data_IF_901104113995
#
_entry.id   IF_901104113995
#
_cell.length_a   1.000
_cell.length_b   1.000
_cell.length_c   1.000
_cell.angle_alpha   90.00
_cell.angle_beta   90.00
_cell.angle_gamma   90.00
#
_symmetry.space_group_name_H-M   'P 1'
#
loop_
_entity.id
_entity.type
_entity.pdbx_description
1 polymer ?
#
# COMPACT_ATOMS: atom_id res chain seq x y z
N UNK A 1 -53.43 5.74 -4.42
CA UNK A 1 -53.25 5.66 -5.94
C UNK A 1 -51.71 6.50 -6.21
N UNK A 2 -51.63 7.86 -5.51
CA UNK A 2 -50.14 8.39 -5.47
C UNK A 2 -48.90 7.26 -5.27
N UNK A 3 -48.90 6.73 -3.66
CA UNK A 3 -48.23 6.06 -3.07
C UNK A 3 -46.98 5.08 -4.04
N UNK A 4 -48.33 4.28 -4.96
CA UNK A 4 -47.96 2.68 -5.21
C UNK A 4 -46.83 3.59 -6.88
N UNK A 5 -47.27 4.92 -7.64
CA UNK A 5 -46.78 5.05 -8.59
C UNK A 5 -45.59 5.90 -8.12
N UNK A 6 -45.27 6.24 -6.92
CA UNK A 6 -43.68 7.05 -6.05
C UNK A 6 -43.19 5.47 -6.00
N UNK A 7 -43.35 4.43 -5.34
CA UNK A 7 -42.72 3.43 -5.05
C UNK A 7 -41.92 2.49 -6.50
N UNK A 8 -43.00 2.74 -7.43
CA UNK A 8 -42.86 2.19 -8.81
C UNK A 8 -42.07 3.03 -9.42
N UNK A 9 -41.67 4.41 -9.51
CA UNK A 9 -40.07 4.93 -9.51
C UNK A 9 -39.20 5.18 -8.62
N UNK A 10 -39.22 5.04 -7.44
CA UNK A 10 -37.86 4.87 -6.73
C UNK A 10 -37.17 3.67 -6.92
N UNK A 11 -37.86 2.49 -7.49
CA UNK A 11 -37.16 1.05 -8.32
C UNK A 11 -36.67 1.19 -8.92
N UNK A 12 -37.41 1.64 -10.03
CA UNK A 12 -37.08 1.96 -11.60
C UNK A 12 -35.73 2.89 -11.82
N UNK A 13 -35.75 3.80 -10.98
CA UNK A 13 -34.40 5.02 -10.47
C UNK A 13 -33.56 4.21 -10.27
N UNK A 14 -33.27 3.03 -8.91
CA UNK A 14 -32.62 2.33 -8.40
C UNK A 14 -31.82 1.01 -8.91
N UNK A 15 -32.58 1.14 -9.89
CA UNK A 15 -32.27 -0.41 -10.83
C UNK A 15 -31.31 0.04 -12.00
N UNK A 16 -31.96 1.51 -12.83
CA UNK A 16 -31.01 1.92 -13.44
C UNK A 16 -29.64 2.64 -13.28
N UNK A 17 -29.48 3.30 -12.03
CA UNK A 17 -28.74 3.43 -11.24
C UNK A 17 -27.74 1.96 -10.87
N UNK A 18 -28.23 1.24 -10.48
CA UNK A 18 -27.50 -0.15 -10.08
C UNK A 18 -27.05 -0.52 -11.54
N UNK A 19 -27.46 -0.92 -12.51
CA UNK A 19 -26.95 -0.94 -14.03
C UNK A 19 -25.55 -0.04 -14.24
N UNK A 20 -26.12 0.91 -14.40
CA UNK A 20 -24.67 1.71 -14.66
C UNK A 20 -23.54 1.48 -13.44
N UNK A 21 -23.69 1.40 -12.17
CA UNK A 21 -22.65 1.05 -11.92
C UNK A 21 -21.80 -0.67 -11.63
N UNK A 22 -23.00 -1.66 -12.08
CA UNK A 22 -23.03 -2.40 -11.30
C UNK A 22 -21.74 -3.51 -12.22
N UNK A 23 -21.02 -2.78 -13.54
CA UNK A 23 -19.81 -3.17 -13.81
C UNK A 23 -18.14 -2.82 -13.47
N UNK A 24 -18.43 -1.25 -12.59
CA UNK A 24 -17.41 -1.03 -11.77
C UNK A 24 -17.05 -1.67 -10.24
N UNK A 25 -18.41 -2.68 -9.77
CA UNK A 25 -18.31 -2.83 -8.56
C UNK A 25 -18.36 -4.09 -7.86
N UNK A 26 -17.11 -4.51 -7.45
CA UNK A 26 -17.16 -6.01 -7.15
C UNK A 26 -18.15 -6.46 -5.85
N UNK A 27 -18.23 -5.63 -5.18
CA UNK A 27 -19.67 -6.00 -4.22
C UNK A 27 -20.44 -4.47 -3.46
N UNK A 28 -21.48 -4.69 -2.82
CA UNK A 28 -22.07 -3.57 -2.55
C UNK A 28 -23.08 -4.28 -1.20
N UNK A 29 -22.97 -3.06 -0.07
CA UNK A 29 -23.84 -3.17 1.02
C UNK A 29 -24.74 -2.26 0.90
N UNK A 30 -26.26 -2.93 1.17
CA UNK A 30 -27.40 -2.69 1.52
C UNK A 30 -27.79 -2.34 2.97
N UNK A 31 -28.17 -1.54 3.73
CA UNK A 31 -28.94 -1.69 4.73
C UNK A 31 -30.58 -2.12 5.23
N UNK A 32 -30.49 -3.22 5.95
CA UNK A 32 -32.60 -3.47 6.12
C UNK A 32 -32.42 -3.11 7.11
N UNK A 33 -33.86 -2.36 7.86
CA UNK A 33 -34.01 -1.68 8.10
C UNK A 33 -35.41 -2.99 8.85
N UNK A 34 -35.66 -3.20 10.08
CA UNK A 34 -36.28 -4.61 10.61
C UNK A 34 -37.81 -3.61 10.74
N UNK A 35 -37.96 -2.85 11.20
CA UNK A 35 -39.39 -1.82 11.28
C UNK A 35 -38.73 -0.28 11.04
N UNK A 36 -40.14 0.76 10.89
CA UNK A 36 -40.49 1.64 10.23
C UNK A 36 -40.09 2.74 11.36
N UNK A 37 -39.50 2.17 12.70
CA UNK A 37 -39.36 2.79 14.15
C UNK A 37 -37.45 3.32 13.83
N UNK A 38 -36.90 1.70 13.78
CA UNK A 38 -35.66 1.83 12.97
C UNK A 38 -35.15 2.56 11.88
N UNK A 39 -35.91 2.27 10.73
CA UNK A 39 -35.70 3.61 9.46
C UNK A 39 -35.87 4.84 9.98
N UNK A 40 -36.99 5.00 10.63
CA UNK A 40 -36.99 6.91 10.82
C UNK A 40 -35.74 7.48 11.92
N UNK A 41 -35.32 6.21 12.90
CA UNK A 41 -33.77 7.15 13.48
C UNK A 41 -32.85 7.09 13.00
N UNK A 42 -32.67 6.02 12.03
CA UNK A 42 -31.52 6.44 10.82
C UNK A 42 -31.45 7.25 9.90
N UNK A 43 -32.61 7.04 9.21
CA UNK A 43 -33.17 7.94 8.32
C UNK A 43 -34.56 8.64 8.27
N UNK A 44 -33.84 9.76 8.95
CA UNK A 44 -35.58 10.61 9.34
C UNK A 44 -35.80 11.18 8.07
N UNK A 45 -36.93 11.09 7.68
CA UNK A 45 -37.91 11.77 6.57
C UNK A 45 -37.63 11.13 5.18
N UNK A 46 -37.24 10.14 5.50
CA UNK A 46 -36.82 8.87 3.81
C UNK A 46 -37.89 8.17 3.20
N UNK A 47 -37.97 7.50 2.42
CA UNK A 47 -38.95 6.63 1.88
C UNK A 47 -39.19 5.56 2.73
N UNK A 48 -40.92 4.97 2.69
CA UNK A 48 -41.37 4.57 3.59
C UNK A 48 -40.66 2.96 3.54
N UNK A 49 -40.66 2.42 4.47
CA UNK A 49 -39.99 1.20 4.61
C UNK A 49 -40.51 -0.21 3.35
N UNK A 50 -41.76 -0.11 3.31
CA UNK A 50 -41.95 -1.01 1.83
C UNK A 50 -41.22 -0.67 0.94
N UNK A 51 -40.76 0.73 0.42
CA UNK A 51 -40.29 1.09 -0.35
C UNK A 51 -38.77 0.69 -0.38
N UNK A 52 -38.31 1.20 0.81
CA UNK A 52 -36.55 0.27 1.02
C UNK A 52 -36.67 -0.69 1.05
N UNK A 53 -37.44 -1.56 1.20
CA UNK A 53 -37.64 -3.21 1.02
C UNK A 53 -37.19 -3.39 -0.40
N UNK A 54 -38.28 -2.91 -1.09
CA UNK A 54 -38.43 -2.89 -2.47
C UNK A 54 -37.31 -2.46 -3.34
N UNK A 55 -36.74 -1.84 -3.30
CA UNK A 55 -35.45 -0.93 -3.65
C UNK A 55 -34.16 -2.17 -3.52
N UNK A 56 -34.14 -2.05 -2.17
CA UNK A 56 -33.06 -2.82 -1.70
C UNK A 56 -33.22 -4.40 -2.70
N UNK A 57 -34.47 -4.86 -2.64
CA UNK A 57 -34.82 -6.02 -3.52
C UNK A 57 -34.01 -6.25 -4.85
N UNK A 58 -34.52 -4.91 -5.71
CA UNK A 58 -34.34 -4.89 -7.16
C UNK A 58 -33.16 -4.51 -7.11
N UNK A 59 -32.17 -3.88 -6.44
CA UNK A 59 -30.89 -3.39 -6.32
C UNK A 59 -30.20 -4.78 -6.71
N UNK A 60 -30.44 -5.32 -5.31
CA UNK A 60 -29.75 -6.89 -5.55
C UNK A 60 -29.55 -7.70 -6.19
N UNK A 61 -31.28 -8.09 -7.13
CA UNK A 61 -31.40 -9.05 -8.34
C UNK A 61 -30.23 -8.11 -9.52
N UNK A 62 -30.67 -6.79 -9.93
CA UNK A 62 -29.53 -6.40 -10.46
C UNK A 62 -27.95 -6.28 -10.67
N UNK A 63 -27.66 -6.02 -9.35
CA UNK A 63 -26.18 -6.68 -8.95
C UNK A 63 -25.94 -7.87 -9.22
N UNK A 64 -26.57 -8.61 -8.85
CA UNK A 64 -26.45 -10.10 -8.91
C UNK A 64 -26.09 -10.67 -10.34
N UNK A 65 -27.12 -9.80 -11.67
CA UNK A 65 -26.86 -10.01 -13.06
C UNK A 65 -25.19 -9.65 -13.54
N UNK A 66 -24.62 -8.71 -12.61
CA UNK A 66 -23.14 -8.20 -13.05
C UNK A 66 -22.45 -9.26 -12.23
N UNK A 67 -22.50 -10.20 -11.74
CA UNK A 67 -21.79 -11.15 -10.58
C UNK A 67 -21.25 -10.67 -9.10
N UNK A 68 -22.10 -8.82 -8.57
CA UNK A 68 -21.59 -8.34 -7.68
C UNK A 68 -22.45 -9.35 -6.59
N UNK A 69 -21.30 -9.08 -5.61
CA UNK A 69 -21.29 -9.54 -4.16
C UNK A 69 -22.77 -8.68 -3.41
N UNK A 70 -23.70 -9.09 -3.09
CA UNK A 70 -24.51 -8.43 -2.21
C UNK A 70 -24.22 -8.47 -0.48
N UNK A 71 -24.04 -7.61 -0.20
CA UNK A 71 -24.06 -7.55 1.34
C UNK A 71 -25.27 -7.29 2.06
N UNK A 72 -25.72 -7.81 3.17
CA UNK A 72 -26.92 -7.05 3.95
C UNK A 72 -26.70 -6.75 5.55
N UNK A 73 -26.15 -5.34 5.63
CA UNK A 73 -26.48 -5.23 7.23
C UNK A 73 -27.59 -4.85 7.41
N UNK A 74 -27.60 -5.68 9.13
CA UNK A 74 -29.37 -5.32 9.85
C UNK A 74 -28.87 -3.90 10.87
N UNK A 75 -30.22 -3.22 10.53
CA UNK A 75 -30.03 -1.63 11.16
C UNK A 75 -30.42 -2.08 12.64
N UNK A 76 -29.11 -1.63 13.59
CA UNK A 76 -29.63 -1.98 15.22
C UNK A 76 -29.27 -0.14 15.24
N UNK A 77 -30.38 -0.33 16.03
CA UNK A 77 -30.87 1.15 16.58
C UNK A 77 -29.93 1.63 17.71
N UNK A 78 -29.78 0.43 18.81
CA UNK A 78 -28.93 0.23 19.90
C UNK A 78 -27.29 0.78 19.64
N UNK A 79 -27.17 0.41 18.68
CA UNK A 79 -25.47 0.58 18.16
C UNK A 79 -25.25 1.39 17.72
N UNK A 80 -26.44 2.21 16.23
CA UNK A 80 -26.26 3.36 15.78
C UNK A 80 -26.25 4.34 16.83
N UNK A 81 -27.28 4.40 17.77
CA UNK A 81 -26.92 5.24 18.91
C UNK A 81 -25.97 5.93 19.71
N UNK A 82 -24.97 5.13 20.08
CA UNK A 82 -23.94 4.67 20.63
C UNK A 82 -22.76 5.41 19.50
N UNK A 83 -22.79 4.76 18.58
CA UNK A 83 -22.21 5.48 17.24
C UNK A 83 -21.96 6.76 17.28
N UNK A 84 -23.39 7.07 17.40
CA UNK A 84 -23.85 8.84 17.28
C UNK A 84 -23.76 9.85 18.39
N UNK A 85 -22.96 8.85 19.91
CA UNK A 85 -22.81 10.06 21.08
C UNK A 85 -21.96 11.20 20.88
N UNK A 86 -20.67 10.46 19.88
CA UNK A 86 -19.51 11.45 19.96
C UNK A 86 -19.58 11.98 18.71
N UNK A 87 -20.45 12.28 17.68
CA UNK A 87 -20.69 12.61 15.87
C UNK A 87 -21.93 14.01 16.05
N UNK A 88 -21.55 14.66 15.25
CA UNK A 88 -22.16 15.91 15.46
C UNK A 88 -23.69 14.81 14.45
N UNK A 89 -24.83 14.91 14.54
CA UNK A 89 -26.01 14.54 14.05
C UNK A 89 -26.49 15.21 12.65
N UNK A 90 -25.99 14.82 11.53
CA UNK A 90 -26.21 15.33 10.16
C UNK A 90 -26.16 14.16 9.24
N UNK A 91 -26.51 14.33 7.98
CA UNK A 91 -26.91 12.90 6.99
C UNK A 91 -26.15 12.26 6.74
N UNK A 92 -24.68 13.02 6.69
CA UNK A 92 -23.60 12.56 6.45
C UNK A 92 -22.97 11.61 7.56
N UNK A 93 -23.08 11.97 8.89
CA UNK A 93 -22.70 10.66 9.94
C UNK A 93 -23.54 9.87 9.81
N UNK A 94 -24.85 10.30 9.74
CA UNK A 94 -26.00 9.00 9.69
C UNK A 94 -25.93 7.99 8.06
N UNK A 95 -25.60 8.07 7.33
CA UNK A 95 -25.34 7.49 5.90
C UNK A 95 -23.62 7.00 6.47
N UNK A 96 -22.73 7.14 6.95
CA UNK A 96 -21.55 6.87 7.32
C UNK A 96 -21.51 5.41 8.67
N UNK A 97 -22.84 5.18 9.18
CA UNK A 97 -23.02 4.23 10.25
C UNK A 97 -22.79 3.00 9.25
N UNK A 98 -22.02 1.92 9.67
CA UNK A 98 -21.85 0.36 9.18
C UNK A 98 -21.70 -0.25 10.02
N UNK A 99 -22.12 -1.23 10.73
CA UNK A 99 -22.37 -2.16 11.18
C UNK A 99 -21.27 -3.57 10.92
N UNK A 100 -20.38 -3.20 11.29
CA UNK A 100 -18.71 -4.14 10.52
C UNK A 100 -19.04 -5.82 11.28
N UNK A 101 -19.75 -5.49 11.99
CA UNK A 101 -20.05 -7.06 12.75
C UNK A 101 -21.45 -7.71 12.28
N UNK A 102 -21.29 -8.93 11.57
CA UNK A 102 -22.74 -9.63 11.54
C UNK A 102 -22.98 -8.93 10.12
N UNK A 103 -22.19 -9.35 8.92
CA UNK A 103 -22.92 -8.91 8.08
C UNK A 103 -23.17 -9.96 7.39
N UNK A 104 -24.38 -9.71 6.66
CA UNK A 104 -25.17 -11.31 5.93
C UNK A 104 -24.14 -11.01 4.53
N UNK A 105 -24.39 -12.60 3.95
CA UNK A 105 -23.91 -12.87 2.70
C UNK A 105 -24.74 -13.73 2.19
N UNK A 106 -24.49 -14.11 0.91
CA UNK A 106 -25.12 -15.05 0.12
C UNK A 106 -26.68 -15.66 0.43
N UNK A 107 -26.74 -16.93 0.52
CA UNK A 107 -28.23 -17.32 0.88
C UNK A 107 -28.97 -16.43 2.09
N UNK A 108 -27.98 -15.78 3.23
CA UNK A 108 -28.53 -15.44 4.34
C UNK A 108 -28.76 -13.62 3.69
N UNK A 109 -28.03 -12.94 3.58
CA UNK A 109 -28.41 -12.20 2.79
C UNK A 109 -29.64 -11.82 1.61
N UNK A 110 -29.48 -12.72 0.83
CA UNK A 110 -30.72 -13.03 -0.28
C UNK A 110 -31.90 -13.19 0.61
N UNK A 111 -32.13 -13.73 2.13
CA UNK A 111 -32.86 -14.18 2.45
C UNK A 111 -33.79 -13.32 3.33
N UNK A 112 -32.91 -12.29 3.41
CA UNK A 112 -32.81 -11.74 4.15
C UNK A 112 -33.84 -10.42 3.11
N UNK A 113 -33.43 -10.46 1.65
CA UNK A 113 -34.39 -9.52 0.58
C UNK A 113 -35.44 -9.74 0.52
N UNK A 114 -35.74 -10.75 0.67
CA UNK A 114 -37.14 -11.74 0.15
C UNK A 114 -36.86 -12.57 -0.99
N UNK A 115 -35.75 -12.33 -1.50
CA UNK A 115 -35.01 -13.51 -2.51
C UNK A 115 -34.62 -14.59 -2.57
N UNK A 116 -34.76 -15.34 -3.70
CA UNK A 116 -34.39 -16.71 -3.95
C UNK A 116 -32.88 -17.19 -3.35
N UNK A 117 -32.50 -18.07 -3.08
CA UNK A 117 -31.04 -18.66 -2.55
C UNK A 117 -30.15 -18.43 -3.85
N UNK A 118 -28.77 -17.92 -4.21
CA UNK A 118 -28.50 -17.88 -5.23
C UNK A 118 -27.78 -19.48 -5.22
N UNK A 119 -27.81 -19.71 -6.62
CA UNK A 119 -27.18 -20.89 -7.35
C UNK A 119 -25.37 -21.09 -6.75
N UNK A 120 -25.25 -21.87 -6.21
CA UNK A 120 -23.60 -21.66 -5.92
C UNK A 120 -22.58 -21.33 -6.69
N UNK A 121 -21.57 -20.77 -6.74
CA UNK A 121 -20.79 -19.95 -7.83
C UNK A 121 -20.04 -21.19 -8.34
N UNK A 122 -20.57 -21.24 -9.84
CA UNK A 122 -19.46 -22.25 -10.51
C UNK A 122 -17.99 -21.98 -10.23
N UNK A 123 -17.40 -22.46 -9.79
CA UNK A 123 -15.75 -22.47 -9.42
C UNK A 123 -15.35 -23.02 -11.10
N UNK A 124 -14.42 -22.22 -11.68
CA UNK A 124 -13.48 -22.67 -12.61
C UNK A 124 -12.62 -23.20 -12.19
N UNK A 125 -13.03 -24.55 -12.53
CA UNK A 125 -12.18 -26.02 -12.33
C UNK A 125 -10.99 -25.94 -13.19
N UNK A 126 -9.64 -25.68 -12.83
CA UNK A 126 -8.27 -25.52 -13.36
C UNK A 126 -8.18 -27.15 -13.99
N UNK A 127 -8.68 -27.35 -14.70
CA UNK A 127 -8.07 -28.89 -15.74
C UNK A 127 -6.91 -29.30 -15.03
N UNK A 128 -6.45 -30.52 -15.16
CA UNK A 128 -5.23 -31.50 -14.79
C UNK A 128 -4.41 -30.72 -15.91
N UNK A 129 -4.46 -30.70 -17.28
CA UNK A 129 -3.38 -30.19 -17.86
C UNK A 129 -3.07 -28.81 -17.65
N UNK A 130 -1.93 -27.83 -17.38
CA UNK A 130 -1.19 -26.78 -17.52
C UNK A 130 -2.13 -26.01 -18.88
N UNK A 131 -1.78 -26.48 -19.85
CA UNK A 131 -1.37 -25.38 -20.69
C UNK A 131 -2.65 -25.07 -21.23
N UNK A 132 -4.20 -25.28 -21.18
CA UNK A 132 -5.50 -24.68 -21.55
C UNK A 132 -5.61 -23.39 -20.80
N UNK A 133 -5.29 -23.97 -19.64
CA UNK A 133 -5.10 -22.75 -17.97
C UNK A 133 -4.25 -21.63 -19.20
N UNK A 134 -2.59 -21.93 -18.61
CA UNK A 134 -2.04 -21.03 -19.35
C UNK A 134 -2.59 -19.96 -20.67
N UNK A 135 -2.80 -20.91 -21.32
CA UNK A 135 -3.61 -20.59 -23.32
C UNK A 135 -4.75 -19.02 -22.63
N UNK A 136 -5.32 -19.74 -21.50
CA UNK A 136 -6.75 -18.63 -21.25
C UNK A 136 -6.28 -17.21 -20.74
N UNK A 137 -5.31 -17.75 -19.76
CA UNK A 137 -4.36 -16.57 -19.21
C UNK A 137 -3.45 -15.23 -19.78
N UNK A 138 -2.57 -15.94 -21.26
CA UNK A 138 -2.29 -15.15 -22.13
C UNK A 138 -2.79 -14.73 -22.66
N UNK A 139 -4.00 -15.42 -23.68
CA UNK A 139 -4.75 -14.50 -24.49
C UNK A 139 -5.67 -13.87 -23.63
N UNK A 140 -6.14 -13.72 -22.36
CA UNK A 140 -6.71 -12.88 -21.49
C UNK A 140 -5.76 -10.98 -21.21
N UNK A 141 -4.65 -11.38 -21.38
CA UNK A 141 -3.74 -10.17 -21.31
C UNK A 141 -3.18 -9.51 -22.72
N UNK A 142 -3.45 -10.93 -23.88
CA UNK A 142 -3.08 -9.88 -25.17
C UNK A 142 -4.41 -9.25 -25.33
N UNK A 143 -5.39 -9.80 -24.99
CA UNK A 143 -6.93 -8.60 -25.17
C UNK A 143 -7.09 -7.60 -24.44
N UNK A 144 -6.39 -7.70 -23.18
CA UNK A 144 -6.37 -6.59 -22.55
C UNK A 144 -7.79 -6.84 -21.70
N UNK A 145 -7.94 -8.19 -21.76
CA UNK A 145 -9.53 -8.10 -20.96
C UNK A 145 -8.96 -8.34 -19.51
N UNK A 146 -9.08 -6.90 -18.57
CA UNK A 146 -8.52 -7.49 -17.37
C UNK A 146 -9.32 -8.02 -15.92
N UNK A 147 -10.65 -7.64 -16.50
CA UNK A 147 -11.39 -8.71 -16.18
C UNK A 147 -11.32 -10.35 -15.87
N UNK A 148 -10.84 -10.88 -17.16
CA UNK A 148 -11.26 -11.99 -17.40
C UNK A 148 -9.31 -12.49 -17.23
N UNK A 149 -8.46 -11.80 -17.15
CA UNK A 149 -7.16 -11.97 -16.80
C UNK A 149 -7.24 -12.35 -15.14
N UNK A 150 -7.80 -11.33 -14.16
CA UNK A 150 -7.91 -11.15 -13.14
C UNK A 150 -8.38 -12.53 -12.10
N UNK A 151 -9.60 -13.01 -13.50
CA UNK A 151 -10.47 -13.77 -13.08
C UNK A 151 -10.06 -15.27 -12.76
N UNK A 152 -9.09 -15.39 -13.75
CA UNK A 152 -8.27 -16.73 -13.75
C UNK A 152 -6.92 -16.60 -13.23
N UNK A 153 -6.35 -15.43 -13.00
CA UNK A 153 -5.21 -15.46 -12.00
C UNK A 153 -5.88 -15.70 -10.45
N UNK A 154 -6.59 -15.44 -10.00
CA UNK A 154 -7.37 -15.65 -8.74
C UNK A 154 -6.96 -17.32 -8.67
N UNK A 155 -7.99 -17.94 -9.50
CA UNK A 155 -8.22 -19.40 -9.88
C UNK A 155 -6.83 -19.80 -9.50
N UNK A 156 -5.73 -19.64 -10.37
CA UNK A 156 -4.60 -20.95 -10.13
C UNK A 156 -3.60 -20.32 -8.93
N UNK A 157 -3.73 -18.63 -8.56
CA UNK A 157 -3.51 -18.26 -7.20
C UNK A 157 -4.18 -19.50 -5.96
N UNK A 158 -5.44 -19.79 -6.26
CA UNK A 158 -6.29 -19.96 -5.27
C UNK A 158 -5.60 -21.64 -4.75
N UNK A 159 -5.57 -22.07 -6.25
CA UNK A 159 -5.26 -23.84 -6.69
C UNK A 159 -4.00 -23.48 -6.38
N UNK A 160 -2.79 -22.79 -6.00
CA UNK A 160 -1.50 -22.95 -5.97
C UNK A 160 -0.79 -23.23 -7.35
N UNK A 161 -1.09 -23.24 -8.27
CA UNK A 161 -0.70 -23.88 -9.57
C UNK A 161 0.45 -22.94 -10.02
N UNK A 162 1.58 -23.30 -9.10
CA UNK A 162 2.69 -22.71 -9.88
C UNK A 162 3.52 -23.28 -11.38
N UNK A 163 2.95 -24.47 -11.73
CA UNK A 163 3.77 -25.13 -13.08
C UNK A 163 2.91 -24.25 -13.89
N UNK A 164 1.29 -23.77 -13.90
CA UNK A 164 0.69 -22.92 -14.94
C UNK A 164 1.72 -21.55 -15.01
N UNK A 165 1.74 -20.58 -13.62
CA UNK A 165 2.69 -19.82 -13.88
C UNK A 165 3.47 -20.06 -14.78
N UNK A 166 4.58 -20.61 -14.21
CA UNK A 166 6.06 -21.53 -15.16
C UNK A 166 5.45 -21.61 -16.89
N UNK A 167 4.73 -21.50 -17.16
CA UNK A 167 3.98 -22.49 -18.14
C UNK A 167 3.70 -20.79 -19.16
N UNK A 168 3.11 -19.91 -18.53
CA UNK A 168 2.46 -18.62 -18.73
C UNK A 168 4.09 -17.72 -19.68
N UNK A 169 4.34 -17.58 -18.26
CA UNK A 169 5.77 -16.68 -18.43
C UNK A 169 7.21 -17.28 -20.05
N UNK A 170 6.82 -18.50 -19.83
CA UNK A 170 8.03 -18.91 -20.86
C UNK A 170 6.76 -18.74 -22.52
N UNK A 171 5.82 -18.92 -22.25
CA UNK A 171 5.11 -18.54 -23.56
C UNK A 171 4.98 -17.18 -23.82
N UNK A 172 4.55 -16.70 -23.05
CA UNK A 172 4.66 -14.47 -23.12
C UNK A 172 6.16 -14.15 -23.48
N UNK A 173 7.32 -15.05 -23.30
CA UNK A 173 8.39 -14.69 -23.75
C UNK A 173 8.93 -15.25 -25.20
N UNK A 174 8.09 -16.26 -25.58
CA UNK A 174 8.18 -17.11 -26.48
C UNK A 174 7.77 -16.41 -27.83
N UNK A 175 6.28 -16.15 -27.32
CA UNK A 175 5.73 -15.08 -28.66
C UNK A 175 5.01 -13.88 -28.37
N UNK A 176 5.34 -13.03 -27.57
CA UNK A 176 4.80 -11.91 -27.14
C UNK A 176 6.52 -10.66 -27.22
N UNK A 177 7.26 -11.52 -25.75
CA UNK A 177 8.22 -11.08 -25.85
C UNK A 177 8.96 -11.19 -24.39
N UNK A 178 9.70 -10.76 -23.93
CA UNK A 178 10.76 -10.72 -22.97
C UNK A 178 9.75 -9.30 -21.80
N UNK A 179 9.72 -8.60 -22.30
CA UNK A 179 9.06 -7.38 -21.96
C UNK A 179 7.56 -7.88 -21.38
N UNK A 180 6.89 -8.04 -21.84
CA UNK A 180 5.75 -8.60 -21.92
C UNK A 180 5.28 -9.75 -21.10
N UNK A 181 6.54 -10.71 -20.82
CA UNK A 181 6.85 -11.92 -19.67
C UNK A 181 6.79 -10.86 -18.55
N UNK A 182 7.72 -10.33 -18.65
CA UNK A 182 7.83 -9.12 -17.16
C UNK A 182 6.44 -8.36 -16.55
N UNK A 183 5.84 -8.04 -17.59
CA UNK A 183 4.71 -7.49 -17.38
C UNK A 183 3.20 -8.45 -16.84
N UNK A 184 3.31 -9.38 -17.43
CA UNK A 184 2.14 -10.57 -16.62
C UNK A 184 3.18 -10.87 -15.34
N UNK A 185 4.54 -11.21 -14.89
CA UNK A 185 4.71 -11.41 -13.58
C UNK A 185 4.46 -10.80 -12.73
N UNK A 186 4.86 -9.43 -13.07
CA UNK A 186 3.99 -8.45 -12.10
C UNK A 186 2.84 -8.43 -11.95
N UNK A 187 2.23 -8.42 -13.24
CA UNK A 187 0.82 -8.31 -12.79
C UNK A 187 0.10 -9.38 -11.89
N UNK A 188 0.92 -10.70 -12.10
CA UNK A 188 0.93 -11.91 -11.34
C UNK A 188 1.29 -11.60 -9.46
N UNK A 189 2.21 -11.20 -9.51
CA UNK A 189 2.59 -10.48 -7.86
C UNK A 189 1.76 -9.76 -7.15
N UNK A 190 0.91 -8.71 -8.08
CA UNK A 190 0.25 -7.77 -7.76
C UNK A 190 -1.23 -8.64 -7.20
N UNK A 191 -1.59 -9.51 -8.08
CA UNK A 191 -2.36 -10.46 -7.88
C UNK A 191 -2.32 -11.30 -6.53
N UNK A 192 -1.12 -11.65 -6.48
CA UNK A 192 -0.75 -12.11 -5.26
C UNK A 192 -1.00 -11.78 -3.54
N UNK A 193 -0.43 -10.09 -3.80
CA UNK A 193 -0.70 -9.59 -3.13
C UNK A 193 -1.34 -9.44 -2.08
N UNK A 194 -2.80 -9.35 -2.61
CA UNK A 194 -4.63 -9.35 -2.17
C UNK A 194 -5.42 -10.71 -2.36
N UNK A 195 -6.10 -10.53 -1.67
CA UNK A 195 -7.05 -11.60 -1.74
C UNK A 195 -8.74 -11.22 -1.00
N UNK A 196 -9.57 -11.62 -1.87
CA UNK A 196 -10.70 -11.54 -0.87
C UNK A 196 -10.95 -11.83 0.47
N UNK A 197 -11.43 -11.11 1.56
CA UNK A 197 -11.31 -11.69 2.91
C UNK A 197 -12.54 -11.60 3.34
N UNK A 198 -13.59 -12.89 3.73
CA UNK A 198 -15.05 -13.17 3.79
C UNK A 198 -15.29 -12.68 3.04
N UNK A 199 -16.59 -12.05 2.87
CA UNK A 199 -17.59 -12.05 1.37
C UNK A 199 -16.74 -10.48 1.14
N UNK A 200 -16.54 -9.35 1.79
CA UNK A 200 -16.74 -7.77 1.79
C UNK A 200 -15.44 -7.52 1.54
N UNK A 201 -14.40 -7.91 2.42
CA UNK A 201 -12.85 -7.10 3.10
C UNK A 201 -12.25 -7.82 1.76
N UNK A 202 -11.11 -6.73 1.40
CA UNK A 202 -9.77 -7.03 1.07
C UNK A 202 -9.40 -6.64 1.66
N UNK A 203 -8.20 -8.14 1.36
CA UNK A 203 -7.22 -8.11 2.33
C UNK A 203 -5.61 -8.22 1.69
N UNK A 204 -4.86 -7.29 1.99
CA UNK A 204 -3.49 -7.12 1.34
C UNK A 204 -2.26 -7.15 2.34
N UNK A 205 -1.73 -7.80 1.43
CA UNK A 205 -0.02 -7.56 2.18
C UNK A 205 0.27 -6.16 1.72
N UNK A 206 0.77 -5.71 2.62
CA UNK A 206 1.64 -4.13 3.09
C UNK A 206 2.79 -4.40 3.88
N UNK A 207 3.76 -3.76 3.42
CA UNK A 207 5.33 -3.65 3.84
C UNK A 207 5.96 -2.66 3.90
N UNK A 208 6.45 -2.20 5.17
CA UNK A 208 6.91 -1.12 5.80
C UNK A 208 8.79 -1.34 5.79
N UNK A 209 9.32 -1.11 4.18
CA UNK A 209 10.50 -0.90 4.49
C UNK A 209 11.25 -0.15 5.32
N UNK A 210 12.67 -0.39 6.26
CA UNK A 210 13.21 0.27 7.20
C UNK A 210 14.47 0.23 6.73
N UNK A 211 15.10 1.75 6.85
CA UNK A 211 16.74 1.88 6.70
C UNK A 211 16.84 1.69 7.99
N UNK A 212 17.53 0.54 8.83
CA UNK A 212 18.28 0.35 9.83
C UNK A 212 19.54 0.85 10.00
N UNK A 213 20.02 0.97 11.76
CA UNK A 213 21.24 1.48 12.25
C UNK A 213 21.90 0.63 11.83
N UNK A 214 23.28 1.46 12.20
CA UNK A 214 24.64 0.39 12.13
C UNK A 214 24.33 -0.32 13.71
N UNK A 215 24.10 -1.65 13.61
CA UNK A 215 24.07 -2.26 15.25
C UNK A 215 23.06 -3.89 14.69
N UNK A 216 22.56 -3.41 16.56
CA UNK A 216 21.27 -4.22 16.60
C UNK A 216 20.55 -4.01 16.05
N UNK A 217 19.21 -4.21 15.36
CA UNK A 217 18.29 -3.84 14.92
C UNK A 217 17.05 -3.21 15.67
N UNK A 218 16.26 -2.25 16.29
CA UNK A 218 15.30 -1.73 17.02
C UNK A 218 13.94 -2.92 16.95
N UNK A 219 13.32 -3.17 17.96
CA UNK A 219 12.62 -3.88 17.73
C UNK A 219 11.11 -3.24 16.83
N UNK A 220 11.19 -4.69 16.37
CA UNK A 220 10.09 -4.56 14.72
C UNK A 220 8.36 -4.19 15.25
N UNK A 221 8.29 -4.93 16.23
CA UNK A 221 6.97 -4.77 16.90
C UNK A 221 6.24 -3.20 17.65
N UNK A 222 7.79 -2.75 18.36
CA UNK A 222 7.61 -0.96 18.91
C UNK A 222 7.43 0.15 17.37
N UNK A 223 7.98 -0.36 16.49
CA UNK A 223 8.42 0.85 15.01
C UNK A 223 6.37 0.10 14.31
N UNK A 224 6.12 -1.52 14.61
CA UNK A 224 4.79 -1.15 13.81
C UNK A 224 3.68 -0.72 14.84
N UNK A 225 3.71 -0.26 15.93
CA UNK A 225 3.02 0.17 17.09
C UNK A 225 2.66 1.61 17.32
N UNK A 226 4.15 1.75 16.88
CA UNK A 226 4.29 3.27 16.83
C UNK A 226 3.87 4.37 15.86
N UNK A 227 3.32 3.25 14.43
CA UNK A 227 2.68 3.23 12.99
C UNK A 227 1.16 3.46 13.34
N UNK A 228 0.86 2.51 14.24
CA UNK A 228 -0.62 1.95 14.27
C UNK A 228 -1.08 3.30 15.24
N UNK A 229 -0.64 3.85 16.33
CA UNK A 229 -0.35 4.68 17.61
C UNK A 229 -0.07 6.20 16.49
N UNK A 230 0.03 6.23 15.61
CA UNK A 230 0.34 7.98 14.82
C UNK A 230 -1.36 8.37 14.05
N UNK A 231 -1.75 7.86 13.96
CA UNK A 231 -3.03 8.12 13.35
C UNK A 231 -2.77 8.30 11.58
N UNK A 232 -1.54 7.30 10.90
CA UNK A 232 -1.04 7.70 9.87
C UNK A 232 -2.45 6.15 8.70
N UNK A 233 -3.07 5.30 9.55
CA UNK A 233 -4.09 4.59 9.54
C UNK A 233 -5.25 4.89 9.48
N UNK A 234 -6.08 5.47 8.76
CA UNK A 234 -7.43 5.22 8.10
C UNK A 234 -8.01 4.66 9.09
N UNK A 235 -9.23 5.40 9.04
CA UNK A 235 -10.19 4.81 10.59
C UNK A 235 -10.77 3.34 9.68
N UNK A 236 -10.70 3.31 8.37
CA UNK A 236 -11.47 2.25 7.63
C UNK A 236 -10.80 1.19 7.78
N UNK A 237 -9.48 0.84 7.59
CA UNK A 237 -8.35 0.18 7.31
C UNK A 237 -7.96 -0.91 8.68
N UNK A 238 -7.88 -1.50 8.72
CA UNK A 238 -7.18 -2.04 9.70
C UNK A 238 -5.80 -2.62 9.21
N UNK A 239 -4.42 -2.61 9.98
CA UNK A 239 -3.46 -3.34 9.47
C UNK A 239 -2.74 -4.27 11.05
N UNK A 240 -2.31 -4.96 10.22
CA UNK A 240 -2.11 -5.96 11.85
C UNK A 240 -0.31 -6.49 11.00
N UNK A 241 1.04 -5.98 11.88
CA UNK A 241 1.49 -6.24 11.26
C UNK A 241 2.46 -7.78 11.81
N UNK A 242 3.14 -8.53 11.00
CA UNK A 242 3.56 -9.67 11.55
C UNK A 242 4.88 -9.53 12.50
N UNK A 243 5.02 -10.72 13.40
CA UNK A 243 6.38 -10.42 14.19
C UNK A 243 7.52 -10.24 13.79
N UNK A 244 8.49 -9.66 13.95
CA UNK A 244 9.69 -9.86 13.89
C UNK A 244 10.23 -9.12 11.97
N UNK A 245 11.58 -9.08 12.06
CA UNK A 245 11.70 -8.46 10.70
C UNK A 245 12.20 -9.44 9.64
N UNK A 246 11.75 -9.20 8.60
CA UNK A 246 12.10 -9.65 7.14
C UNK A 246 12.96 -9.25 6.23
N UNK A 247 13.69 -9.89 5.76
CA UNK A 247 14.46 -9.23 4.45
C UNK A 247 13.92 -9.28 3.76
N UNK A 248 14.19 -7.95 2.58
CA UNK A 248 13.38 -7.32 1.42
C UNK A 248 13.79 -8.42 0.03
N UNK A 249 15.04 -9.11 -0.03
CA UNK A 249 15.50 -10.02 -1.22
C UNK A 249 14.54 -11.06 -0.59
N UNK A 250 14.07 -11.92 0.31
CA UNK A 250 13.21 -12.70 0.51
C UNK A 250 12.30 -12.92 0.46
N UNK A 251 11.69 -11.53 0.34
CA UNK A 251 10.45 -10.94 -0.01
C UNK A 251 10.72 -10.95 -1.67
N UNK A 252 11.53 -10.46 -2.51
CA UNK A 252 11.79 -10.09 -4.04
C UNK A 252 11.71 -11.92 -4.70
N UNK A 253 12.23 -12.39 -3.94
CA UNK A 253 12.47 -13.57 -4.06
C UNK A 253 11.02 -14.37 -4.74
N UNK A 254 9.90 -14.50 -3.88
CA UNK A 254 8.47 -14.94 -3.76
C UNK A 254 8.36 -15.09 -4.70
N UNK A 255 7.29 -16.27 -5.53
CA UNK A 255 6.88 -16.40 -6.25
C UNK A 255 5.58 -15.87 -6.15
N UNK A 256 4.01 -15.54 -6.76
CA UNK A 256 2.80 -15.19 -6.75
C UNK A 256 2.12 -15.84 -5.79
N UNK A 257 2.64 -17.75 -6.20
CA UNK A 257 1.84 -18.49 -4.93
C UNK A 257 2.38 -18.35 -4.00
N UNK A 258 3.65 -18.37 -3.58
CA UNK A 258 4.45 -18.41 -2.06
C UNK A 258 3.85 -16.55 -1.53
N UNK A 259 3.76 -15.79 -2.54
CA UNK A 259 2.73 -14.21 -2.02
C UNK A 259 1.16 -14.53 -1.38
N UNK A 260 0.85 -15.16 -1.91
CA UNK A 260 -0.18 -15.39 -1.91
C UNK A 260 -0.65 -16.73 -0.83
N UNK A 261 0.34 -17.89 -0.49
CA UNK A 261 0.31 -18.71 0.68
C UNK A 261 0.46 -17.45 1.82
N UNK A 262 1.49 -16.54 1.77
CA UNK A 262 2.17 -15.78 2.94
C UNK A 262 0.65 -14.65 3.43
N UNK A 263 0.26 -14.16 2.32
CA UNK A 263 -1.19 -13.45 2.64
C UNK A 263 -2.18 -14.36 3.64
N UNK A 264 -2.31 -15.70 3.36
CA UNK A 264 -3.15 -16.28 3.90
C UNK A 264 -2.76 -16.94 5.20
N UNK A 265 -1.14 -17.27 5.27
CA UNK A 265 -0.96 -17.43 6.65
C UNK A 265 -1.33 -16.05 7.47
N UNK A 266 -1.44 -15.07 7.27
CA UNK A 266 -1.44 -13.97 7.80
C UNK A 266 -2.92 -13.74 8.33
N UNK A 267 -3.66 -13.96 7.39
CA UNK A 267 -4.93 -14.05 7.84
C UNK A 267 -5.37 -14.74 8.44
N UNK A 268 -5.21 -16.16 8.81
CA UNK A 268 -5.30 -17.14 9.75
C UNK A 268 -4.52 -16.88 10.66
N UNK A 269 -4.02 -15.97 11.10
CA UNK A 269 -2.58 -15.45 12.54
C UNK A 269 -1.77 -16.39 12.52
N UNK A 270 -1.42 -17.04 11.36
CA UNK A 270 -0.30 -18.26 11.91
C UNK A 270 0.85 -17.08 11.09
N UNK A 271 2.30 -17.30 11.73
CA UNK A 271 3.09 -17.12 10.82
C UNK A 271 3.42 -17.40 9.58
N UNK A 272 4.31 -16.62 8.35
CA UNK A 272 4.05 -16.74 7.47
C UNK A 272 5.21 -18.10 7.04
N UNK A 273 4.92 -19.22 6.31
CA UNK A 273 6.02 -20.35 5.88
C UNK A 273 7.22 -19.75 4.78
N UNK A 274 6.54 -19.11 4.08
CA UNK A 274 7.22 -18.67 2.86
C UNK A 274 8.21 -17.60 2.81
N UNK A 275 7.48 -17.04 3.97
CA UNK A 275 8.46 -15.53 4.37
C UNK A 275 8.91 -16.08 5.83
N UNK A 276 9.49 -16.39 6.73
CA UNK A 276 10.29 -16.49 7.83
C UNK A 276 10.80 -15.42 8.51
N UNK A 277 11.13 -15.26 9.66
CA UNK A 277 11.38 -14.11 10.43
C UNK A 277 13.38 -14.28 9.93
N UNK A 278 13.88 -12.82 9.23
CA UNK A 278 14.93 -13.31 8.50
C UNK A 278 15.86 -12.62 9.54
N UNK A 279 17.63 -12.92 9.73
CA UNK A 279 18.66 -12.77 10.40
C UNK A 279 18.52 -11.48 10.39
N UNK A 280 18.52 -10.66 11.66
CA UNK A 280 18.57 -9.83 11.97
C UNK A 280 20.43 -9.20 11.98
N UNK A 281 21.18 -10.04 11.74
CA UNK A 281 22.44 -10.03 11.87
C UNK A 281 23.10 -9.67 10.45
N UNK A 282 22.54 -10.28 9.58
CA UNK A 282 22.52 -10.15 8.25
C UNK A 282 21.61 -8.46 7.49
N UNK A 283 20.80 -8.40 8.02
CA UNK A 283 19.71 -7.56 8.02
C UNK A 283 20.24 -5.77 8.27
N UNK A 284 21.34 -5.90 9.53
CA UNK A 284 22.21 -4.92 9.82
C UNK A 284 23.15 -4.90 8.99
N UNK A 285 23.51 -5.68 8.39
CA UNK A 285 24.97 -5.79 7.43
C UNK A 285 24.50 -4.85 5.89
N UNK A 286 23.55 -5.25 5.98
CA UNK A 286 22.35 -5.41 4.47
C UNK A 286 21.76 -3.72 4.46
N UNK A 287 21.51 -3.48 6.01
CA UNK A 287 21.28 -1.67 5.92
C UNK A 287 19.82 -1.93 5.94
N UNK A 288 18.64 -2.82 5.35
CA UNK A 288 17.23 -2.48 5.30
C UNK A 288 16.81 -3.82 6.47
N UNK A 289 15.74 -3.90 6.80
CA UNK A 289 14.85 -4.92 7.00
C UNK A 289 13.19 -4.38 7.33
N UNK A 290 12.39 -5.25 7.03
CA UNK A 290 11.05 -5.23 6.12
C UNK A 290 9.76 -5.83 7.12
N UNK A 291 9.11 -4.89 7.79
CA UNK A 291 7.91 -4.98 8.80
C UNK A 291 7.20 -5.73 7.67
N UNK A 292 6.80 -6.85 7.45
CA UNK A 292 5.47 -7.12 6.74
C UNK A 292 4.04 -7.29 7.08
N UNK A 293 2.88 -6.57 6.94
CA UNK A 293 2.15 -6.37 7.14
C UNK A 293 0.73 -6.79 6.36
N UNK A 294 -0.50 -7.03 7.45
CA UNK A 294 -1.98 -7.71 6.88
C UNK A 294 -2.47 -5.96 6.43
N UNK A 295 -2.90 -5.38 5.95
CA UNK A 295 -3.87 -4.67 5.73
C UNK A 295 -5.64 -4.89 5.12
N UNK A 296 -6.39 -5.05 6.22
CA UNK A 296 -7.63 -5.43 5.50
C UNK A 296 -8.63 -3.93 5.53
N UNK A 297 -9.02 -3.81 4.43
CA UNK A 297 -10.03 -2.69 3.83
C UNK A 297 -11.31 -3.63 3.68
N UNK A 298 -11.96 -2.78 4.31
CA UNK A 298 -13.74 -2.89 4.65
C UNK A 298 -14.20 -1.66 3.43
N UNK A 299 -13.72 -1.38 2.93
CA UNK A 299 -14.87 -0.46 2.34
C UNK A 299 -15.67 -0.67 0.73
N UNK A 300 -16.40 -1.39 1.30
CA UNK A 300 -18.11 -1.82 0.84
C UNK A 300 -18.59 -0.41 0.10
N UNK A 301 -18.70 0.06 -1.14
CA UNK A 301 -19.36 0.78 -1.53
C UNK A 301 -21.19 0.60 -0.56
N UNK A 302 -21.69 1.76 0.04
CA UNK A 302 -23.07 1.66 0.85
C UNK A 302 -23.84 1.95 -0.68
N UNK A 303 -24.80 1.15 -0.59
CA UNK A 303 -26.02 1.38 -1.61
C UNK A 303 -26.50 3.23 -1.56
N UNK A 304 -26.93 3.16 0.08
CA UNK A 304 -27.39 4.74 0.57
C UNK A 304 -26.81 5.69 0.20
N UNK A 305 -25.43 5.78 0.29
CA UNK A 305 -24.60 6.65 0.19
C UNK A 305 -24.50 6.61 -1.90
N UNK A 306 -24.25 5.61 -2.53
CA UNK A 306 -24.53 5.71 -4.18
C UNK A 306 -25.51 6.87 -4.81
N UNK A 307 -26.68 6.16 -3.54
CA UNK A 307 -28.07 6.87 -4.35
C UNK A 307 -28.28 8.34 -3.88
N UNK A 308 -27.32 8.34 -2.93
CA UNK A 308 -27.99 9.80 -2.45
C UNK A 308 -26.58 10.64 -3.38
N UNK A 309 -25.48 10.20 -3.75
CA UNK A 309 -24.78 11.13 -4.66
C UNK A 309 -25.04 10.89 -5.77
N UNK A 310 -25.67 10.00 -6.40
CA UNK A 310 -26.16 9.65 -7.48
C UNK A 310 -25.22 8.84 -8.74
N UNK A 311 -24.83 8.11 -7.94
CA UNK A 311 -23.17 7.76 -8.47
C UNK A 311 -22.54 7.09 -7.58
N UNK A 312 -21.43 6.15 -8.12
CA UNK A 312 -19.91 6.03 -7.21
C UNK A 312 -19.33 7.37 -7.01
N UNK A 313 -18.75 7.67 -6.05
CA UNK A 313 -17.97 8.38 -5.53
C UNK A 313 -17.18 8.67 -7.15
N UNK A 314 -16.60 9.76 -7.39
CA UNK A 314 -15.61 10.39 -8.55
C UNK A 314 -14.55 9.24 -7.77
N UNK A 315 -13.80 8.01 -8.74
CA UNK A 315 -12.37 7.95 -8.03
C UNK A 315 -11.28 9.25 -7.91
N UNK A 316 -10.41 9.62 -7.05
CA UNK A 316 -8.94 10.65 -7.23
C UNK A 316 -8.86 10.23 -8.25
N UNK A 317 -8.77 11.49 -8.96
CA UNK A 317 -7.77 11.72 -10.70
C UNK A 317 -6.26 11.33 -10.08
N UNK A 318 -5.95 10.51 -10.47
CA UNK A 318 -4.67 9.67 -10.58
C UNK A 318 -3.95 11.02 -11.92
N UNK A 319 -4.16 11.57 -12.24
CA UNK A 319 -3.80 12.16 -13.39
C UNK A 319 -3.78 13.44 -13.14
N UNK A 320 -4.39 13.97 -12.10
CA UNK A 320 -4.71 15.31 -12.01
C UNK A 320 -2.98 15.46 -11.47
N UNK A 321 -2.44 16.92 -12.24
CA UNK A 321 -1.81 17.73 -11.93
C UNK A 321 -2.01 19.07 -10.98
N UNK A 322 -3.41 18.20 -9.77
CA UNK A 322 -3.94 18.82 -9.02
C UNK A 322 -2.58 19.42 -7.68
N UNK A 323 -3.13 20.27 -7.22
CA UNK A 323 -2.46 20.93 -5.99
C UNK A 323 -2.78 19.83 -5.03
N UNK A 324 -1.96 19.43 -4.59
CA UNK A 324 -2.03 18.59 -3.05
C UNK A 324 -2.83 19.05 -2.05
N UNK A 325 -3.78 17.79 -1.97
CA UNK A 325 -5.13 18.78 -1.15
C UNK A 325 -4.43 18.46 0.26
N UNK A 326 -5.82 19.18 1.36
CA UNK A 326 -5.12 19.88 2.40
C UNK A 326 -4.93 18.50 3.02
N UNK A 327 -5.73 17.16 2.61
CA UNK A 327 -5.53 15.72 3.39
C UNK A 327 -4.32 15.33 3.24
N UNK A 328 -4.05 15.60 2.15
CA UNK A 328 -2.52 14.93 1.51
C UNK A 328 -1.69 15.38 2.59
N UNK A 329 -1.33 16.69 2.36
CA UNK A 329 -0.52 17.47 3.43
C UNK A 329 -0.80 17.37 4.71
N UNK A 330 -1.81 17.18 5.11
CA UNK A 330 -1.70 17.00 6.49
C UNK A 330 -1.38 15.15 7.30
N UNK A 331 -1.36 14.64 5.62
CA UNK A 331 -1.07 13.02 6.06
C UNK A 331 0.67 12.80 5.74
N UNK A 332 1.03 13.54 4.61
CA UNK A 332 2.62 13.75 4.46
C UNK A 332 3.06 14.34 5.57
N UNK A 333 2.57 15.30 6.79
CA UNK A 333 3.12 15.83 7.60
C UNK A 333 2.98 15.18 8.80
N UNK A 334 2.15 14.44 8.61
CA UNK A 334 1.85 13.33 10.28
C UNK A 334 2.86 12.24 9.72
N UNK A 335 3.10 11.65 8.49
CA UNK A 335 4.31 10.96 8.11
C UNK A 335 5.60 11.07 8.59
N UNK A 336 5.78 12.36 7.78
CA UNK A 336 7.30 13.08 8.47
C UNK A 336 7.58 13.33 9.71
N UNK A 337 6.25 13.39 10.71
CA UNK A 337 6.30 13.75 12.27
C UNK A 337 6.44 12.20 12.79
N UNK A 338 5.69 11.58 12.46
CA UNK A 338 6.51 10.10 12.96
C UNK A 338 7.92 9.69 12.43
N UNK A 339 8.13 9.58 11.42
CA UNK A 339 9.37 9.19 10.96
C UNK A 339 10.72 9.41 11.72
N UNK A 340 9.95 11.49 11.75
CA UNK A 340 11.33 11.94 13.03
C UNK A 340 11.59 11.49 14.03
N UNK A 341 10.40 11.02 14.43
CA UNK A 341 9.90 10.54 16.02
C UNK A 341 10.65 8.98 16.29
N UNK A 342 11.01 8.46 15.16
CA UNK A 342 11.31 7.06 15.25
C UNK A 342 12.98 6.75 14.79
N UNK A 343 13.05 7.77 13.79
CA UNK A 343 14.82 8.64 13.64
C UNK A 343 15.65 8.85 15.36
N UNK A 344 14.80 9.83 15.90
CA UNK A 344 15.29 10.02 17.42
C UNK A 344 15.14 8.90 18.70
N UNK A 345 14.09 8.07 18.33
CA UNK A 345 14.02 7.11 19.45
C UNK A 345 15.24 6.22 19.14
N UNK A 346 15.80 5.59 17.83
CA UNK A 346 16.15 4.31 17.63
C UNK A 346 17.28 4.74 16.50
N UNK A 347 18.03 5.86 17.09
CA UNK A 347 19.26 6.32 16.77
C UNK A 347 19.87 6.25 14.94
N UNK A 348 19.02 6.84 14.33
CA UNK A 348 19.22 6.72 13.15
C UNK A 348 18.72 5.28 11.63
N UNK A 349 17.05 4.95 12.66
CA UNK A 349 16.25 4.30 12.14
C UNK A 349 15.66 5.05 11.39
N UNK A 350 15.08 5.15 9.96
CA UNK A 350 14.57 5.52 8.89
C UNK A 350 13.24 4.61 8.41
N UNK A 351 12.13 4.66 8.35
CA UNK A 351 10.52 3.94 8.09
C UNK A 351 11.01 4.76 7.02
N UNK A 352 10.48 4.09 5.78
CA UNK A 352 9.96 4.61 4.09
C UNK A 352 8.24 4.72 4.13
N UNK A 353 8.08 4.47 2.97
CA UNK A 353 6.63 4.47 2.74
C UNK A 353 5.55 2.81 3.39
N UNK A 354 4.88 2.97 3.35
CA UNK A 354 3.69 1.48 3.55
C UNK A 354 3.18 1.34 2.63
N UNK A 355 4.14 0.29 1.67
CA UNK A 355 3.71 0.16 0.20
C UNK A 355 3.62 -1.92 0.03
N UNK A 356 3.08 -1.53 -1.24
CA UNK A 356 2.53 -3.34 -1.44
C UNK A 356 4.69 -4.10 -1.46
N UNK A 357 4.12 -5.15 -1.31
CA UNK A 357 5.20 -6.08 -1.72
C UNK A 357 6.40 -6.05 -2.94
N UNK A 358 5.44 -5.77 -3.79
CA UNK A 358 5.92 -5.52 -5.41
C UNK A 358 6.82 -4.33 -5.29
N UNK A 359 6.38 -3.09 -4.86
CA UNK A 359 6.96 -2.33 -4.69
C UNK A 359 8.30 -1.69 -3.84
N UNK A 360 8.63 -2.82 -3.08
CA UNK A 360 9.51 -2.50 -1.95
C UNK A 360 10.88 -2.40 -2.26
N UNK A 361 11.30 -3.08 -3.28
CA UNK A 361 12.33 -2.97 -4.26
C UNK A 361 12.26 -1.39 -4.85
N UNK A 362 11.45 -0.41 -5.30
CA UNK A 362 11.50 0.48 -6.03
C UNK A 362 11.33 1.65 -4.51
N UNK A 363 10.64 1.38 -3.96
CA UNK A 363 10.96 2.59 -2.97
C UNK A 363 12.29 2.38 -1.76
N UNK A 364 12.90 1.30 -1.90
CA UNK A 364 14.47 1.42 -1.21
C UNK A 364 15.47 1.78 -2.39
N UNK A 365 14.95 1.63 -3.62
CA UNK A 365 16.12 2.26 -4.77
C UNK A 365 16.16 3.76 -4.51
N UNK A 366 14.95 4.20 -4.79
CA UNK A 366 14.06 5.78 -4.73
C UNK A 366 14.89 6.55 -3.30
N UNK A 367 14.45 5.67 -1.77
CA UNK A 367 15.50 6.32 -0.62
C UNK A 367 16.85 6.08 -1.11
N UNK A 368 17.85 5.14 -1.69
CA UNK A 368 18.84 4.85 -1.93
C UNK A 368 19.64 6.00 -2.82
N UNK A 369 18.56 6.34 -4.14
CA UNK A 369 18.85 7.30 -5.00
C UNK A 369 19.07 9.29 -4.12
N UNK A 370 17.99 9.44 -3.56
CA UNK A 370 18.08 10.63 -2.88
C UNK A 370 19.04 10.70 -1.73
N UNK A 371 19.58 9.19 -1.37
CA UNK A 371 20.37 10.03 -0.05
C UNK A 371 21.79 9.56 -0.78
N UNK A 372 22.19 8.84 -1.75
CA UNK A 372 23.19 8.93 -2.83
C UNK A 372 23.36 10.49 -3.50
N UNK A 373 22.22 11.11 -3.62
CA UNK A 373 21.99 12.98 -3.98
C UNK A 373 22.73 13.63 -2.68
N UNK A 374 22.43 12.97 -1.89
CA UNK A 374 23.05 14.03 -0.08
C UNK A 374 24.29 13.63 -0.33
N UNK A 375 24.56 12.51 0.12
CA UNK A 375 26.45 12.27 -0.13
C UNK A 375 27.14 11.95 -1.43
N UNK A 376 26.26 12.84 -2.85
CA UNK A 376 27.74 12.52 -4.09
C UNK A 376 28.74 13.75 -3.49
N UNK A 377 28.73 14.44 -2.39
CA UNK A 377 29.96 15.57 -2.09
C UNK A 377 30.82 14.71 -1.06
N UNK A 378 29.85 13.80 -0.65
CA UNK A 378 31.09 13.12 0.40
C UNK A 378 31.95 12.22 -0.37
N UNK A 379 31.37 11.57 -1.64
CA UNK A 379 32.29 10.61 -1.93
C UNK A 379 33.20 11.23 -3.11
N UNK A 380 32.86 12.61 -3.85
CA UNK A 380 33.58 13.09 -4.01
C UNK A 380 35.09 14.14 -4.26
N UNK A 381 34.60 14.41 -2.39
CA UNK A 381 35.77 14.59 -1.69
C UNK A 381 36.46 13.17 -0.91
N UNK A 382 36.01 12.23 -0.99
CA UNK A 382 36.95 10.77 -0.88
C UNK A 382 37.84 10.71 -2.12
N UNK A 383 36.83 10.54 -2.99
CA UNK A 383 38.07 10.54 -4.40
C UNK A 383 39.22 11.90 -4.44
N UNK A 384 38.63 12.66 -4.42
CA UNK A 384 39.89 13.98 -4.37
C UNK A 384 40.90 13.77 -3.52
N UNK A 385 40.56 13.39 -2.03
CA UNK A 385 41.70 13.04 -1.45
C UNK A 385 42.61 11.80 -1.68
N UNK A 386 41.39 10.47 -2.42
CA UNK A 386 43.00 9.53 -3.07
C UNK A 386 43.37 9.68 -3.85
N UNK A 387 43.19 10.72 -5.39
CA UNK A 387 43.78 11.27 -5.94
C UNK A 387 45.18 12.14 -5.38
N UNK A 388 44.85 12.98 -4.49
CA UNK A 388 46.06 13.74 -4.00
C UNK A 388 46.95 12.38 -3.29
N UNK A 389 46.32 11.50 -2.44
CA UNK A 389 47.37 10.68 -1.99
C UNK A 389 48.15 9.97 -2.91
N UNK A 390 47.48 9.66 -3.74
CA UNK A 390 48.09 8.59 -5.12
C UNK A 390 49.33 9.23 -5.66
N UNK A 391 48.99 10.95 -5.92
CA UNK A 391 50.44 11.72 -6.39
C UNK A 391 51.70 12.57 -5.56
N UNK A 392 51.34 11.89 -4.04
CA UNK A 392 52.50 11.74 -3.09
C UNK A 392 52.46 10.69 -2.25
N UNK A 393 53.66 9.79 -3.09
CA UNK A 393 53.51 8.29 -2.43
C UNK A 393 54.70 8.78 -1.24
N UNK A 394 54.18 8.07 -0.15
CA UNK A 394 55.09 7.90 0.95
C UNK A 394 55.04 9.35 1.98
N UNK A 395 53.94 10.31 1.41
CA UNK A 395 53.92 11.92 2.06
C UNK A 395 52.71 11.78 2.53
N UNK A 396 52.37 12.17 4.23
CA UNK A 396 50.86 12.46 4.65
C UNK A 396 50.41 13.50 4.30
N UNK A 397 49.61 13.76 3.43
CA UNK A 397 48.53 14.20 3.08
C UNK A 397 47.43 14.59 4.16
N UNK A 398 47.37 16.70 3.93
CA UNK A 398 46.51 16.89 4.83
C UNK A 398 45.29 17.98 4.32
N UNK A 399 44.55 18.14 4.72
CA UNK A 399 43.44 19.50 4.13
C UNK A 399 43.38 20.37 5.17
N UNK A 400 43.46 21.68 4.47
CA UNK A 400 42.90 22.77 4.37
C UNK A 400 41.37 23.64 4.61
N UNK A 401 40.80 23.31 5.42
CA UNK A 401 39.51 23.71 5.11
C UNK A 401 39.36 25.33 5.41
N UNK A 402 38.43 25.75 4.35
CA UNK A 402 37.72 27.18 4.52
C UNK A 402 36.60 27.40 4.25
N UNK A 403 35.78 28.17 4.86
CA UNK A 403 34.50 28.66 4.50
C UNK A 403 34.16 29.76 4.22
N UNK A 404 33.47 29.87 2.84
CA UNK A 404 33.38 31.14 2.16
C UNK A 404 31.95 31.60 1.97
N UNK A 405 31.53 32.23 2.89
CA UNK A 405 29.62 32.20 3.26
C UNK A 405 29.25 31.04 3.46
N UNK A 406 28.59 30.21 2.96
CA UNK A 406 27.82 29.15 2.76
C UNK A 406 28.56 27.62 1.81
N UNK A 407 29.50 28.44 1.45
CA UNK A 407 30.43 27.44 0.36
C UNK A 407 31.79 27.08 1.13
N UNK A 408 32.13 25.71 0.77
CA UNK A 408 33.20 24.75 1.48
C UNK A 408 34.29 24.67 0.19
N UNK A 409 35.44 25.20 0.76
CA UNK A 409 37.05 25.07 -0.19
C UNK A 409 37.85 24.33 0.66
N UNK A 410 38.21 23.27 0.02
CA UNK A 410 39.14 21.92 0.56
C UNK A 410 40.60 22.73 -0.40
N UNK A 411 41.28 22.55 0.50
CA UNK A 411 42.80 22.32 -0.20
C UNK A 411 43.47 21.52 0.47
N UNK A 412 44.44 20.62 -0.47
CA UNK A 412 45.01 19.65 -0.20
C UNK A 412 46.65 19.80 0.28
N UNK A 413 47.49 19.66 1.11
CA UNK A 413 48.94 20.07 1.08
C UNK A 413 49.70 18.59 1.79
N UNK A 414 50.37 18.27 1.12
CA UNK A 414 51.83 17.35 1.90
C UNK A 414 51.91 17.74 3.42
N UNK A 415 52.14 17.05 4.38
CA UNK A 415 52.85 17.44 5.64
C UNK A 415 53.98 18.82 5.54
N UNK A 416 55.40 18.28 4.32
CA UNK A 416 55.77 19.13 4.26
C UNK A 416 55.58 20.61 3.69
N UNK A 417 54.32 20.95 3.40
CA UNK A 417 53.77 22.38 3.01
C UNK A 417 53.65 22.60 0.98
N UNK A 418 54.02 21.23 0.77
CA UNK A 418 53.86 21.28 -1.29
C UNK A 418 52.11 20.86 -1.20
N UNK A 419 52.04 21.93 -1.70
CA UNK A 419 50.37 22.14 -2.46
C UNK A 419 49.98 21.20 -3.60
N UNK A 420 48.90 19.90 -3.38
CA UNK A 420 48.67 19.30 -4.31
C UNK A 420 47.24 19.76 -5.36
N UNK A 421 46.25 19.70 -4.47
CA UNK A 421 44.74 20.68 -5.04
C UNK A 421 44.31 21.18 -4.54
N UNK A 422 43.14 21.82 -5.12
CA UNK A 422 41.92 22.66 -4.43
C UNK A 422 40.73 22.10 -5.20
N UNK A 423 39.54 21.84 -3.89
CA UNK A 423 38.45 21.48 -4.23
C UNK A 423 37.02 23.04 -3.74
N UNK A 424 35.89 23.08 -4.91
CA UNK A 424 35.42 23.87 -4.14
C UNK A 424 33.99 22.97 -4.52
N UNK A 425 33.04 23.11 -3.56
CA UNK A 425 31.79 22.56 -3.28
C UNK A 425 30.66 24.17 -2.54
N UNK A 426 29.59 23.81 -3.44
CA UNK A 426 28.92 25.21 -3.10
C UNK A 426 27.69 25.01 -2.22
N UNK A 427 27.12 25.65 -1.47
CA UNK A 427 26.05 25.20 -0.32
C UNK A 427 24.62 23.52 -0.84
N UNK A 428 24.98 24.24 -2.12
CA UNK A 428 23.27 23.26 -2.35
C UNK A 428 23.83 21.86 -2.53
N UNK A 429 25.31 21.74 -3.03
CA UNK A 429 26.00 20.67 -2.75
C UNK A 429 26.49 19.84 -1.32
N UNK A 430 26.52 20.14 -0.45
CA UNK A 430 26.46 19.76 0.82
C UNK A 430 26.07 18.97 1.72
N UNK A 431 26.33 17.62 1.92
CA UNK A 431 25.60 16.78 2.93
C UNK A 431 24.93 17.67 3.94
N UNK A 432 25.61 18.35 3.99
CA UNK A 432 25.64 19.17 6.04
C UNK A 432 26.15 20.75 5.90
N UNK A 433 25.66 21.49 6.66
CA UNK A 433 26.18 23.13 6.18
C UNK A 433 27.47 23.16 6.39
N UNK A 434 28.41 23.77 5.99
CA UNK A 434 29.25 24.28 5.83
C UNK A 434 30.29 24.12 7.07
N UNK A 435 29.57 24.77 8.34
CA UNK A 435 29.83 25.07 10.13
C UNK A 435 30.55 23.20 10.35
N UNK A 436 29.32 22.33 9.49
CA UNK A 436 29.29 20.96 10.32
C UNK A 436 30.44 20.02 9.80
N UNK A 437 30.80 20.45 8.16
CA UNK A 437 31.83 19.24 7.16
C UNK A 437 33.16 19.15 7.76
N UNK A 438 33.96 20.39 8.50
CA UNK A 438 34.95 20.05 8.99
C UNK A 438 35.29 18.58 9.77
N UNK A 439 33.91 18.25 10.20
CA UNK A 439 33.85 17.76 11.72
C UNK A 439 33.91 15.80 10.75
N UNK A 440 33.29 15.82 9.35
CA UNK A 440 33.06 14.94 8.41
C UNK A 440 34.03 14.40 7.58
N UNK A 441 34.86 15.57 7.54
CA UNK A 441 36.13 15.53 6.34
C UNK A 441 36.81 14.83 7.32
N UNK A 442 37.23 15.33 8.48
CA UNK A 442 38.57 14.63 9.20
C UNK A 442 38.15 13.68 9.78
N UNK A 443 37.39 12.23 9.50
CA UNK A 443 37.33 10.97 9.35
C UNK A 443 38.22 10.78 8.06
N UNK A 444 38.23 11.37 6.74
CA UNK A 444 38.82 10.86 5.60
C UNK A 444 40.67 11.50 5.52
N UNK A 445 40.53 12.57 5.77
CA UNK A 445 42.07 13.31 5.93
C UNK A 445 41.91 14.12 7.22
N UNK A 446 43.17 14.06 7.78
CA UNK A 446 43.97 15.04 9.00
C UNK A 446 43.34 16.61 8.86
N UNK A 447 42.68 17.57 8.95
CA UNK A 447 42.54 18.63 9.06
C UNK A 447 43.52 19.67 9.70
N UNK A 448 44.23 21.07 8.95
CA UNK A 448 44.75 21.85 9.91
C UNK A 448 44.41 22.96 9.64
N UNK A 449 45.02 23.77 10.53
CA UNK A 449 44.03 24.87 10.42
C UNK A 449 45.01 26.20 9.62
N UNK A 450 45.89 25.91 8.97
CA UNK A 450 46.93 26.74 8.94
C UNK A 450 47.75 26.24 7.85
N UNK A 451 48.23 26.99 6.34
CA UNK A 451 48.91 26.24 5.37
C UNK A 451 50.30 25.50 6.24
N UNK A 452 50.57 24.40 5.60
CA UNK A 452 51.64 23.41 6.01
C UNK A 452 52.70 24.43 5.50
N UNK A 453 54.06 24.30 6.33
CA UNK A 453 55.33 25.18 5.86
C UNK A 453 55.27 26.44 5.65
N UNK A 454 54.45 27.39 6.40
CA UNK A 454 54.46 29.02 6.68
C UNK A 454 54.78 29.15 7.58
#
# INVERSE_FOLDING_TARGET
MPAETDQAQAIDRATALAREIGPEVGAILLTHYADAETLDTLRPGGLALGTVAAVNRAVAETMAEYGVEVFVQRADRAAFRRWMQEREDTPENRLAWIARDGLLRGTDARGVLGLPPAPPPRRAALGKPPGPAADRLVRAFETEDDAAFDAQAEVILAEGREDILTLVLRKTASEIGDDAAEDISDAMRAAGEGARLGPSGWAELVALPVALPHGAPPDAGAIGGALLASGLVEAEAEIRFAPGWRSPEALAALSPVAMRRTLLDLLDGREPRDLPRGDTDAMAREGFGLLLGLRIDWDIPVWEAISAAGGLPPEPDEESDAEETPEEARHAALFDSWRAAIFDAHDGCVPLALVPPSEVAEEIAAFLEDAGEETAALDEIREFVAMARGEAPGEVVVCRIEIIGDDLELSLYTEAGRFLDSLTLEAARLPAPAGDMPRLIEAFVPVVRDTPGR
#
